data_IF_978288893281
#
_entry.id   IF_978288893281
#
_cell.length_a   1.000
_cell.length_b   1.000
_cell.length_c   1.000
_cell.angle_alpha   90.00
_cell.angle_beta   90.00
_cell.angle_gamma   90.00
#
_symmetry.space_group_name_H-M   'P 1'
#
loop_
_entity.id
_entity.type
_entity.pdbx_description
1 polymer ?
#
# COMPACT_ATOMS: atom_id res chain seq x y z
N UNK A 1 -2.76 10.00 7.41
CA UNK A 1 -1.61 10.74 7.58
C UNK A 1 -0.44 9.69 7.32
N UNK A 2 0.40 9.61 6.95
CA UNK A 2 1.81 8.68 6.98
C UNK A 2 2.89 8.61 8.77
N UNK A 3 2.34 9.78 9.29
CA UNK A 3 3.34 10.02 10.60
C UNK A 3 2.92 9.07 10.97
N UNK A 4 1.75 8.45 11.27
CA UNK A 4 1.47 7.48 12.33
C UNK A 4 1.91 5.69 12.01
N UNK A 5 2.71 5.64 11.23
CA UNK A 5 3.57 4.76 10.96
C UNK A 5 5.03 4.53 11.27
N UNK A 6 5.45 5.85 11.58
CA UNK A 6 6.70 5.73 12.06
C UNK A 6 7.26 5.76 13.56
N UNK A 7 7.37 3.93 13.64
CA UNK A 7 7.23 3.44 15.11
C UNK A 7 8.24 3.70 15.70
N UNK A 8 8.61 4.27 16.73
CA UNK A 8 9.75 4.20 17.89
C UNK A 8 9.38 2.68 19.00
N UNK A 9 8.36 1.98 19.11
CA UNK A 9 8.31 1.17 19.98
C UNK A 9 7.45 0.00 18.94
N UNK A 10 7.58 -1.21 19.18
CA UNK A 10 6.56 -2.21 18.76
C UNK A 10 4.95 -1.69 18.95
N UNK A 11 4.26 -1.93 17.91
CA UNK A 11 3.02 -1.92 18.09
C UNK A 11 1.70 -2.47 19.32
N UNK A 12 1.13 -1.97 20.09
CA UNK A 12 0.97 -2.44 21.31
C UNK A 12 -0.41 -3.02 20.56
N UNK A 13 -0.73 -4.58 20.81
CA UNK A 13 -2.14 -5.25 20.66
C UNK A 13 -3.06 -4.47 21.04
N UNK A 14 -3.26 -3.26 22.18
CA UNK A 14 -4.67 -2.64 22.28
C UNK A 14 -4.58 -1.69 20.96
N UNK A 15 -3.35 -1.40 20.26
CA UNK A 15 -3.83 -0.59 18.72
C UNK A 15 -4.45 -0.90 17.55
N UNK A 16 -4.29 -2.73 17.98
CA UNK A 16 -5.25 -3.99 16.78
C UNK A 16 -6.11 -4.36 17.23
N UNK A 17 -7.30 -3.17 17.79
CA UNK A 17 -8.46 -3.35 17.86
C UNK A 17 -9.41 -3.92 17.00
N UNK A 18 -9.44 -3.56 16.11
CA UNK A 18 -10.34 -3.99 14.74
C UNK A 18 -9.44 -4.99 14.15
N UNK A 19 -8.59 -5.46 14.40
CA UNK A 19 -7.97 -6.93 13.82
C UNK A 19 -7.80 -8.27 14.84
N UNK A 20 -8.11 -7.51 15.84
CA UNK A 20 -8.20 -8.78 17.03
C UNK A 20 -10.04 -9.03 16.48
N UNK A 21 -10.89 -8.48 16.16
CA UNK A 21 -12.56 -8.79 16.43
C UNK A 21 -12.98 -9.75 14.44
N UNK A 22 -11.91 -9.30 13.86
CA UNK A 22 -12.05 -9.78 12.38
C UNK A 22 -11.92 -11.04 12.67
N UNK A 23 -12.61 -12.01 11.60
CA UNK A 23 -11.84 -12.97 11.44
C UNK A 23 -10.55 -13.04 9.88
N UNK A 24 -10.08 -14.02 10.12
CA UNK A 24 -8.85 -13.89 8.35
C UNK A 24 -9.43 -13.61 7.19
N UNK A 25 -10.67 -14.43 7.28
CA UNK A 25 -11.35 -14.34 6.23
C UNK A 25 -12.31 -13.10 5.73
N UNK A 26 -12.48 -12.01 7.05
CA UNK A 26 -13.23 -10.58 7.02
C UNK A 26 -12.04 -9.62 6.43
N UNK A 27 -10.68 -10.02 7.31
CA UNK A 27 -9.67 -9.01 6.88
C UNK A 27 -9.17 -9.13 5.65
N UNK A 28 -9.32 -10.78 4.88
CA UNK A 28 -8.65 -10.79 3.26
C UNK A 28 -9.88 -10.46 2.28
N UNK A 29 -10.86 -10.58 3.18
CA UNK A 29 -12.10 -9.52 2.13
C UNK A 29 -12.11 -8.04 1.64
N UNK A 30 -11.76 -7.57 3.33
CA UNK A 30 -11.28 -6.01 3.21
C UNK A 30 -9.88 -5.62 2.05
N UNK A 31 -9.38 -6.41 2.35
CA UNK A 31 -7.74 -6.41 1.18
C UNK A 31 -8.17 -6.88 -0.25
N UNK A 32 -8.95 -7.35 -0.15
CA UNK A 32 -9.48 -7.51 -1.64
C UNK A 32 -10.16 -6.95 -2.45
N UNK A 33 -10.88 -5.94 -1.79
CA UNK A 33 -11.79 -4.80 -2.18
C UNK A 33 -10.65 -3.06 -2.53
N UNK A 34 -9.90 -3.64 -1.40
CA UNK A 34 -8.81 -2.41 -1.25
C UNK A 34 -7.72 -2.52 -2.74
N UNK A 35 -7.81 -4.00 -2.74
CA UNK A 35 -6.89 -4.39 -3.75
C UNK A 35 -7.51 -4.33 -5.25
N UNK A 36 -8.61 -4.45 -5.08
CA UNK A 36 -9.24 -4.02 -6.58
C UNK A 36 -9.82 -2.27 -6.66
N UNK A 37 -9.74 -1.63 -5.38
CA UNK A 37 -10.13 -0.18 -5.89
C UNK A 37 -8.65 -0.17 -6.41
N UNK A 38 -7.30 -0.30 -6.12
CA UNK A 38 -5.92 0.21 -5.60
C UNK A 38 -5.72 -0.13 -7.61
N UNK A 39 -6.21 -1.29 -8.09
CA UNK A 39 -6.20 -1.92 -9.44
C UNK A 39 -7.37 -0.41 -10.90
N UNK A 40 -8.19 -0.43 -9.96
CA UNK A 40 -9.29 0.31 -10.78
C UNK A 40 -8.44 2.08 -10.96
N UNK A 41 -7.88 2.21 -9.67
CA UNK A 41 -6.81 3.86 -10.23
C UNK A 41 -6.47 3.83 -10.84
N UNK A 42 -4.82 2.70 -10.85
CA UNK A 42 -3.41 2.39 -11.57
C UNK A 42 -4.24 2.24 -13.14
N UNK A 43 -5.08 1.72 -13.64
CA UNK A 43 -5.98 1.76 -15.12
C UNK A 43 -6.22 3.04 -15.37
N UNK A 44 -6.43 3.75 -14.60
CA UNK A 44 -7.16 5.87 -14.77
C UNK A 44 -5.31 6.47 -14.62
N UNK A 45 -4.31 5.88 -14.87
CA UNK A 45 -3.16 6.55 -14.38
C UNK A 45 -2.94 7.43 -13.03
N UNK A 46 -3.82 6.44 -12.40
CA UNK A 46 -3.64 7.15 -10.83
C UNK A 46 -3.19 6.87 -9.49
N UNK A 47 -2.02 7.14 -9.13
CA UNK A 47 -1.64 6.76 -8.39
C UNK A 47 -2.14 6.59 -6.99
N UNK A 48 -1.96 5.59 -5.84
CA UNK A 48 -3.08 5.43 -4.60
C UNK A 48 -2.21 4.92 -3.37
N UNK A 49 -1.81 6.52 -2.74
CA UNK A 49 -0.80 6.54 -1.42
C UNK A 49 -1.94 6.17 -0.16
N UNK A 50 -1.63 4.50 -0.10
CA UNK A 50 -1.90 4.30 1.25
C UNK A 50 -1.73 4.70 2.90
N UNK A 51 -0.88 5.37 2.74
CA UNK A 51 0.01 5.68 4.02
C UNK A 51 1.54 5.57 4.24
N UNK A 52 1.67 4.29 3.59
CA UNK A 52 3.35 3.55 4.46
C UNK A 52 3.94 3.87 3.06
N UNK A 53 3.27 3.58 1.61
CA UNK A 53 3.56 3.75 0.62
C UNK A 53 2.17 4.24 -0.56
N UNK A 54 3.31 4.25 -1.74
CA UNK A 54 1.93 4.42 -3.13
C UNK A 54 2.44 3.19 -4.10
N UNK A 55 1.74 3.27 -4.51
CA UNK A 55 0.83 2.07 -6.04
C UNK A 55 0.57 3.29 -6.82
N UNK A 56 1.96 3.02 -8.18
CA UNK A 56 1.94 3.71 -9.25
C UNK A 56 2.15 2.75 -10.33
N UNK A 57 1.72 3.22 -11.29
CA UNK A 57 2.45 2.51 -13.08
C UNK A 57 3.43 3.19 -13.34
N UNK A 58 4.57 3.22 -13.35
CA UNK A 58 5.69 3.48 -13.90
C UNK A 58 6.17 2.91 -15.16
N UNK A 59 6.34 3.83 -16.10
CA UNK A 59 6.91 3.55 -17.42
C UNK A 59 8.55 2.87 -17.19
N UNK A 60 9.02 1.95 -17.36
CA UNK A 60 10.45 1.18 -17.50
C UNK A 60 10.57 0.83 -18.85
N UNK A 61 11.89 1.08 -19.28
CA UNK A 61 12.79 0.88 -20.60
C UNK A 61 12.97 -0.95 -20.49
N UNK A 62 12.26 -1.80 -21.02
CA UNK A 62 12.89 -3.12 -21.30
C UNK A 62 14.13 -3.40 -22.69
N UNK A 63 14.92 -3.70 -22.57
CA UNK A 63 15.56 -4.00 -23.53
C UNK A 63 15.68 -5.10 -24.12
N UNK A 64 15.16 -4.75 -25.66
CA UNK A 64 15.44 -5.96 -26.63
C UNK A 64 16.45 -5.90 -27.24
N UNK A 65 15.85 -7.45 -28.09
CA UNK A 65 17.33 -7.93 -29.09
C UNK A 65 17.12 -6.74 -30.46
N UNK A 66 18.39 -6.58 -30.75
CA UNK A 66 18.59 -5.62 -31.40
C UNK A 66 18.66 -4.31 -31.03
N UNK A 67 18.77 -3.97 -29.70
CA UNK A 67 19.06 -2.65 -29.19
C UNK A 67 17.74 -1.81 -28.93
N UNK A 68 16.79 -1.69 -29.10
CA UNK A 68 15.50 -1.85 -29.80
C UNK A 68 15.05 -1.23 -27.90
N UNK A 69 14.48 -0.06 -27.02
CA UNK A 69 13.60 -0.15 -26.23
C UNK A 69 12.45 0.13 -25.91
N UNK A 70 11.79 -0.78 -25.53
CA UNK A 70 10.09 -0.35 -25.47
C UNK A 70 10.19 0.18 -24.04
N UNK A 71 9.04 0.80 -23.92
CA UNK A 71 8.24 1.45 -22.95
C UNK A 71 7.07 0.28 -22.24
N UNK A 72 7.60 -0.14 -21.01
CA UNK A 72 6.83 -0.88 -20.41
C UNK A 72 6.02 -0.48 -19.65
N UNK A 73 5.09 -0.29 -19.37
CA UNK A 73 4.04 0.40 -18.04
C UNK A 73 4.06 -0.99 -17.15
N UNK A 74 5.04 -0.98 -15.81
CA UNK A 74 4.53 -1.83 -14.84
C UNK A 74 3.82 -1.01 -13.31
N UNK A 75 2.85 -2.33 -12.75
CA UNK A 75 2.33 -1.54 -11.10
C UNK A 75 3.61 -1.95 -10.45
N UNK A 76 4.03 -0.56 -9.49
CA UNK A 76 5.03 -1.00 -8.29
C UNK A 76 4.27 -0.28 -7.42
N UNK A 77 4.75 -0.70 -6.32
CA UNK A 77 5.00 0.01 -4.74
C UNK A 77 5.91 0.60 -4.20
N UNK A 78 5.66 1.95 -3.77
CA UNK A 78 6.40 2.65 -3.83
C UNK A 78 6.64 3.16 -2.44
N UNK A 79 7.60 2.58 -1.26
CA UNK A 79 7.72 2.58 0.16
C UNK A 79 7.78 4.36 0.08
N UNK A 80 7.10 4.87 0.90
CA UNK A 80 7.25 6.12 1.43
C UNK A 80 9.15 6.72 2.02
N UNK A 81 9.23 7.96 1.22
CA UNK A 81 10.75 7.98 1.68
C UNK A 81 11.07 8.31 3.50
N UNK A 82 10.33 9.09 3.79
CA UNK A 82 10.52 9.30 5.54
C UNK A 82 10.07 7.51 5.97
N UNK A 83 9.35 6.66 5.83
CA UNK A 83 9.74 5.23 5.99
C UNK A 83 10.62 4.52 6.25
N UNK A 84 11.33 5.07 4.48
CA UNK A 84 12.29 4.09 4.40
C UNK A 84 13.82 4.79 4.86
N UNK A 85 14.39 6.68 5.18
CA UNK A 85 14.79 7.18 5.89
C UNK A 85 14.88 6.41 7.42
N UNK A 86 13.59 6.45 8.28
CA UNK A 86 13.14 6.17 9.35
C UNK A 86 14.02 4.83 9.70
N UNK A 87 13.43 3.87 9.37
CA UNK A 87 13.79 2.33 9.25
C UNK A 87 15.18 2.20 8.73
N UNK A 88 15.69 2.84 8.07
CA UNK A 88 17.41 2.72 7.50
C UNK A 88 17.09 1.66 6.51
N UNK A 89 16.07 1.63 5.68
CA UNK A 89 15.81 0.64 4.22
C UNK A 89 16.60 0.68 3.48
N UNK A 90 16.90 -0.13 2.69
CA UNK A 90 17.88 -0.10 1.36
C UNK A 90 16.58 -0.22 -0.06
N UNK A 91 16.24 0.71 -0.93
CA UNK A 91 14.96 0.50 -1.90
C UNK A 91 15.76 0.94 -2.94
N UNK A 92 15.38 0.86 -4.07
CA UNK A 92 15.77 1.20 -5.41
C UNK A 92 14.75 2.08 -5.42
N UNK A 93 15.85 3.62 -5.84
CA UNK A 93 14.92 4.47 -6.22
C UNK A 93 13.87 4.55 -7.55
N UNK A 94 13.37 4.42 -7.27
CA UNK A 94 11.51 5.05 -8.49
C UNK A 94 11.60 5.91 -7.86
N UNK A 95 10.54 6.68 -8.90
CA UNK A 95 9.87 8.04 -8.74
C UNK A 95 8.85 7.97 -9.96
N UNK A 96 7.81 8.55 -8.97
CA UNK A 96 6.64 8.32 -9.98
C UNK A 96 6.54 9.83 -10.77
N UNK A 97 6.24 9.82 -11.61
CA UNK A 97 6.09 11.20 -12.75
C UNK A 97 5.39 12.00 -12.19
N UNK A 98 5.70 13.29 -11.86
CA UNK A 98 5.18 14.71 -11.51
C UNK A 98 3.62 14.55 -11.63
N UNK A 99 3.42 14.81 -12.65
CA UNK A 99 2.08 14.89 -13.11
C UNK A 99 0.82 13.69 -12.80
N UNK A 100 1.53 12.52 -12.17
CA UNK A 100 0.95 11.42 -11.80
C UNK A 100 -0.03 11.73 -10.53
N UNK A 101 -1.44 12.42 -11.13
CA UNK A 101 -2.77 12.27 -9.72
C UNK A 101 -2.63 11.22 -8.90
N UNK A 102 -1.79 11.90 -7.30
CA UNK A 102 -2.36 11.13 -6.17
C UNK A 102 -3.10 10.95 -5.47
N UNK A 103 -4.45 9.86 -5.34
CA UNK A 103 -5.11 9.52 -3.97
C UNK A 103 -5.26 8.79 -3.35
N UNK A 104 -6.06 8.77 -2.33
CA UNK A 104 -6.10 8.11 -0.68
C UNK A 104 -7.24 7.47 -0.84
N UNK A 105 -6.95 6.22 -0.60
CA UNK A 105 -7.96 4.87 -0.50
C UNK A 105 -8.94 5.65 -0.22
N UNK A 106 -10.46 5.42 -1.49
CA UNK A 106 -12.20 6.01 -0.61
C UNK A 106 -12.21 4.65 -0.08
N UNK A 107 -12.94 5.24 1.05
CA UNK A 107 -13.34 3.81 2.27
C UNK A 107 -14.45 3.94 2.14
N UNK A 108 -15.18 4.62 1.80
CA UNK A 108 -16.55 4.29 1.78
C UNK A 108 -16.87 3.63 0.40
N UNK A 109 -16.21 4.30 -1.20
CA UNK A 109 -16.76 3.29 -1.96
C UNK A 109 -16.11 1.55 -1.51
N UNK A 110 -15.02 1.49 -0.90
CA UNK A 110 -14.07 0.12 -0.49
C UNK A 110 -15.53 -0.81 0.64
N UNK A 111 -16.31 0.19 1.49
CA UNK A 111 -17.09 -0.31 2.65
C UNK A 111 -18.22 -1.06 1.53
N UNK A 112 -18.63 -0.12 0.28
CA UNK A 112 -19.68 -0.49 -0.18
C UNK A 112 -19.44 -2.20 -0.57
N UNK A 113 -18.54 -2.67 -1.55
CA UNK A 113 -18.47 -3.54 -1.97
C UNK A 113 -17.76 -4.65 -0.74
N UNK A 114 -17.47 -4.24 0.29
CA UNK A 114 -17.27 -5.38 1.31
C UNK A 114 -18.67 -5.40 2.32
N UNK A 115 -19.38 -4.56 2.50
CA UNK A 115 -20.66 -5.17 3.14
C UNK A 115 -20.52 -4.68 4.66
N UNK A 116 -19.18 -3.82 5.02
CA UNK A 116 -19.12 -3.87 6.18
C UNK A 116 -18.94 -2.25 6.32
N UNK A 117 -18.64 -1.58 7.40
CA UNK A 117 -19.10 -0.33 7.99
C UNK A 117 -18.03 0.48 8.06
N UNK A 118 -17.52 1.63 6.74
CA UNK A 118 -16.76 2.14 6.62
C UNK A 118 -15.39 2.17 7.91
N UNK A 119 -16.10 2.28 8.91
CA UNK A 119 -14.99 2.49 10.46
C UNK A 119 -14.26 1.41 10.01
N UNK A 120 -14.93 0.16 10.17
CA UNK A 120 -14.54 -1.26 10.43
C UNK A 120 -13.25 -1.22 8.66
N UNK A 121 -13.83 -1.16 7.71
CA UNK A 121 -12.55 -1.07 6.58
C UNK A 121 -11.68 -0.16 7.06
N UNK A 122 -11.76 0.90 7.24
CA UNK A 122 -10.42 2.10 7.39
C UNK A 122 -9.95 1.59 8.98
N UNK A 123 -10.05 1.49 9.72
CA UNK A 123 -9.68 0.92 10.74
C UNK A 123 -8.71 -0.83 10.52
N UNK A 124 -9.44 -1.37 9.66
CA UNK A 124 -8.57 -2.78 9.88
C UNK A 124 -7.56 -2.55 9.12
N UNK A 125 -7.87 -1.80 7.82
CA UNK A 125 -6.74 -1.13 6.56
C UNK A 125 -5.70 -0.50 7.28
N UNK A 126 -5.99 0.16 8.41
CA UNK A 126 -4.90 1.13 9.31
C UNK A 126 -3.73 -0.20 9.89
N UNK A 127 -4.71 -0.25 10.82
CA UNK A 127 -3.98 -1.46 11.64
C UNK A 127 -3.17 -2.49 11.34
N UNK A 128 -3.29 -2.83 9.53
CA UNK A 128 -3.09 -4.15 8.78
C UNK A 128 -1.58 -3.11 8.44
N UNK A 129 -1.59 -1.50 8.14
CA UNK A 129 -0.18 -0.84 7.55
C UNK A 129 0.64 -0.59 9.42
N UNK A 130 -0.10 -0.69 10.45
CA UNK A 130 0.48 -0.72 11.98
C UNK A 130 1.35 -1.75 11.90
N UNK A 131 0.52 -2.79 11.73
CA UNK A 131 1.62 -4.14 11.15
C UNK A 131 2.80 -4.45 10.28
N UNK A 132 2.61 -3.89 9.63
CA UNK A 132 3.61 -3.73 8.42
C UNK A 132 4.52 -2.94 8.29
N UNK A 133 4.23 -1.97 8.89
CA UNK A 133 5.34 -0.68 9.99
C UNK A 133 5.95 -1.61 10.65
N UNK A 134 5.12 -2.35 11.74
CA UNK A 134 6.28 -2.94 12.74
C UNK A 134 7.30 -3.85 12.05
N UNK A 135 6.61 -4.65 11.29
CA UNK A 135 7.67 -5.95 10.66
C UNK A 135 8.63 -4.72 10.00
N UNK A 136 8.56 -3.72 9.34
CA UNK A 136 9.76 -3.33 8.71
C UNK A 136 10.75 -2.85 9.94
N UNK A 137 10.18 -2.15 10.78
CA UNK A 137 11.10 -1.70 11.89
C UNK A 137 12.59 -2.80 12.28
N UNK A 138 11.76 -4.69 12.40
CA UNK A 138 12.05 -5.09 12.71
C UNK A 138 13.23 -6.31 11.71
N UNK A 139 13.12 -5.36 10.22
CA UNK A 139 13.87 -5.69 9.17
C UNK A 139 13.62 -7.00 9.09
N UNK A 140 12.16 -7.67 9.09
CA UNK A 140 11.76 -8.85 8.13
C UNK A 140 11.15 -8.49 6.75
N UNK A 141 11.57 -9.76 6.34
CA UNK A 141 10.94 -9.61 4.94
C UNK A 141 9.62 -9.62 4.73
N UNK A 142 8.59 -8.65 4.37
CA UNK A 142 7.15 -8.55 4.22
C UNK A 142 6.21 -8.24 2.89
N UNK A 143 5.85 -9.14 2.19
CA UNK A 143 5.29 -9.21 1.03
C UNK A 143 3.42 -8.75 0.76
N UNK A 144 3.53 -7.52 0.31
CA UNK A 144 2.36 -7.28 -0.15
C UNK A 144 1.42 -8.09 -1.52
N UNK A 145 1.34 -9.41 -1.03
CA UNK A 145 0.14 -10.05 -2.50
C UNK A 145 -0.99 -9.46 -2.50
N UNK A 146 -0.86 -8.42 -3.78
CA UNK A 146 -1.91 -8.64 -4.32
C UNK A 146 -3.13 -9.53 -5.16
N UNK A 147 -4.51 -9.63 -4.70
CA UNK A 147 -4.91 -11.04 -5.13
C UNK A 147 -6.26 -10.34 -6.32
#
# INVERSE_FOLDING_TARGET
>A
KMQKYLLYNSVDPEELSTLKELSTIEICKVWSAVSRYIYRQLLQKTAVDIGVGTFAVVSVHANVEEGKVLPVERPIFILNKPLKMFYNLECDEIKIPDETPVVQPNFEEIAAETHFRQEIVEHCVQETLLCFAGALRENKEVEFTFR
#
